data_IF_768546611671
#
_entry.id   IF_768546611671
#
_cell.length_a   1.000
_cell.length_b   1.000
_cell.length_c   1.000
_cell.angle_alpha   90.00
_cell.angle_beta   90.00
_cell.angle_gamma   90.00
#
_symmetry.space_group_name_H-M   'P 1'
#
loop_
_entity.id
_entity.type
_entity.pdbx_description
1 polymer ?
#
# COMPACT_ATOMS: atom_id res chain seq x y z
N UNK A 1 31.73 -18.52 14.61
CA UNK A 1 30.48 -17.09 14.48
C UNK A 1 30.29 -16.60 15.15
N UNK A 2 29.76 -15.17 15.55
CA UNK A 2 29.43 -14.58 17.23
C UNK A 2 28.01 -15.27 17.31
N UNK A 3 27.34 -15.79 18.64
CA UNK A 3 26.03 -16.03 18.62
C UNK A 3 25.29 -15.46 18.55
N UNK A 4 25.76 -13.85 18.72
CA UNK A 4 24.56 -12.59 17.78
C UNK A 4 23.62 -12.91 16.26
N UNK A 5 24.94 -13.55 15.68
CA UNK A 5 24.95 -13.90 14.18
C UNK A 5 23.22 -14.90 14.01
N UNK A 6 23.67 -15.91 14.90
CA UNK A 6 22.83 -17.09 14.98
C UNK A 6 21.44 -16.90 15.92
N UNK A 7 21.15 -16.33 16.19
CA UNK A 7 20.15 -15.34 17.13
C UNK A 7 18.95 -14.91 16.27
N UNK A 8 19.91 -13.96 15.18
CA UNK A 8 19.11 -13.36 13.92
C UNK A 8 19.21 -14.28 13.06
N UNK A 9 19.24 -15.30 12.72
CA UNK A 9 18.51 -16.47 11.87
C UNK A 9 17.50 -17.13 12.55
N UNK A 10 17.09 -17.72 13.70
CA UNK A 10 16.26 -18.21 14.06
C UNK A 10 14.93 -17.16 14.73
N UNK A 11 14.92 -15.95 14.39
CA UNK A 11 13.63 -15.17 14.41
C UNK A 11 12.69 -15.55 13.55
N UNK A 12 11.66 -16.34 14.26
CA UNK A 12 10.51 -16.13 13.23
C UNK A 12 9.40 -15.14 12.73
N UNK A 13 9.26 -14.77 11.49
CA UNK A 13 8.66 -13.70 11.08
C UNK A 13 7.29 -13.45 11.85
N UNK A 14 7.44 -12.11 12.49
CA UNK A 14 6.16 -11.83 13.05
C UNK A 14 4.75 -11.99 12.43
N UNK A 15 4.57 -12.50 11.29
CA UNK A 15 3.70 -12.45 10.42
C UNK A 15 3.73 -13.40 9.60
N UNK A 16 2.85 -14.73 9.82
CA UNK A 16 3.00 -15.99 9.05
C UNK A 16 3.07 -15.62 6.90
N UNK A 17 3.62 -16.76 6.89
CA UNK A 17 3.40 -16.80 5.23
C UNK A 17 2.03 -16.07 4.29
N UNK A 18 2.14 -15.56 3.35
CA UNK A 18 3.09 -15.56 2.45
C UNK A 18 3.89 -13.82 3.00
N UNK A 19 3.68 -13.52 3.96
CA UNK A 19 4.36 -11.56 4.39
C UNK A 19 5.77 -11.68 4.17
N UNK A 20 6.27 -10.80 3.53
CA UNK A 20 7.87 -10.09 3.47
C UNK A 20 7.59 -9.11 3.86
N UNK A 21 8.32 -9.52 5.39
CA UNK A 21 8.76 -8.55 6.30
C UNK A 21 9.69 -7.49 5.84
N UNK A 22 10.02 -6.25 6.21
CA UNK A 22 10.62 -4.93 5.86
C UNK A 22 11.84 -5.11 6.70
N UNK A 23 12.49 -3.86 6.43
CA UNK A 23 13.27 -2.90 7.60
C UNK A 23 13.07 -2.16 7.84
N UNK A 24 13.15 -1.36 8.86
CA UNK A 24 12.47 -0.37 9.11
C UNK A 24 13.15 0.88 8.42
N UNK A 25 14.27 0.73 7.69
CA UNK A 25 15.44 1.88 7.50
C UNK A 25 14.54 1.73 6.05
N UNK A 26 13.31 1.34 5.41
CA UNK A 26 12.63 1.50 4.21
C UNK A 26 11.46 2.80 4.81
N UNK A 27 11.53 3.35 5.69
CA UNK A 27 10.63 4.42 6.21
C UNK A 27 11.70 5.47 6.83
N UNK A 28 12.91 5.11 6.44
CA UNK A 28 13.84 6.31 6.73
C UNK A 28 13.44 8.13 5.82
N UNK A 29 13.57 8.78 6.82
CA UNK A 29 13.56 10.38 6.19
C UNK A 29 14.26 10.35 4.82
N UNK A 30 13.87 10.79 3.97
CA UNK A 30 14.30 10.79 2.68
C UNK A 30 13.97 12.43 2.19
N UNK A 31 13.56 12.86 0.99
CA UNK A 31 13.94 13.86 0.25
C UNK A 31 11.93 14.38 0.35
N UNK A 32 11.01 14.05 0.41
CA UNK A 32 9.70 14.03 1.02
C UNK A 32 9.06 13.35 1.75
N UNK A 33 9.63 13.85 2.90
CA UNK A 33 8.89 12.44 4.45
C UNK A 33 10.03 11.25 4.19
N UNK A 34 9.09 10.49 4.16
CA UNK A 34 9.83 8.99 4.01
C UNK A 34 10.02 8.22 2.65
N UNK A 35 9.88 9.29 1.58
CA UNK A 35 9.58 8.95 0.16
C UNK A 35 10.29 9.45 -0.55
N UNK A 36 11.01 9.32 -1.71
CA UNK A 36 12.13 10.35 -2.69
C UNK A 36 11.11 11.22 -3.41
N UNK A 37 9.97 10.94 -3.07
CA UNK A 37 9.41 11.85 -4.12
C UNK A 37 7.60 12.05 -3.38
N UNK A 38 7.31 13.42 -4.16
CA UNK A 38 5.37 13.69 -3.79
C UNK A 38 5.19 12.99 -4.30
N UNK A 39 3.97 12.95 -3.65
CA UNK A 39 2.52 11.92 -4.20
C UNK A 39 2.33 12.85 -5.71
N UNK A 40 1.90 11.65 -6.31
CA UNK A 40 1.38 12.66 -7.96
C UNK A 40 0.26 13.87 -8.37
N UNK A 41 0.52 14.37 -9.12
CA UNK A 41 -0.10 15.03 -9.17
C UNK A 41 -1.61 14.83 -9.62
N UNK A 42 -1.90 13.74 -10.69
CA UNK A 42 -3.16 13.40 -11.04
C UNK A 42 -3.57 12.05 -10.30
N UNK A 43 -3.81 12.37 -9.19
CA UNK A 43 -4.48 11.01 -8.29
C UNK A 43 -5.40 10.31 -8.44
N UNK A 44 -6.03 9.13 -8.96
CA UNK A 44 -7.14 8.85 -9.34
C UNK A 44 -8.14 8.93 -8.05
N UNK A 45 -9.66 9.21 -8.71
CA UNK A 45 -10.65 8.59 -7.67
C UNK A 45 -10.98 10.06 -6.97
N UNK A 46 -10.12 11.33 -7.33
CA UNK A 46 -10.77 12.64 -6.78
C UNK A 46 -10.43 12.81 -5.13
N UNK A 47 -9.12 11.81 -4.89
CA UNK A 47 -8.73 12.25 -3.42
C UNK A 47 -8.19 12.80 -3.10
N UNK A 48 -7.83 13.73 -2.30
CA UNK A 48 -7.47 14.51 -1.34
C UNK A 48 -5.91 14.62 -1.48
N UNK A 49 -5.35 15.12 -2.36
CA UNK A 49 -4.07 14.96 -2.45
C UNK A 49 -3.19 15.54 -1.24
N UNK A 50 -3.79 16.52 -0.68
CA UNK A 50 -2.81 17.19 0.21
C UNK A 50 -2.61 16.19 1.92
N UNK A 51 -3.95 15.37 1.95
CA UNK A 51 -4.34 14.01 2.76
C UNK A 51 -3.37 13.26 1.96
N UNK A 52 -3.15 13.04 0.88
CA UNK A 52 -2.54 11.94 0.70
C UNK A 52 -1.37 12.27 0.96
N UNK A 53 -0.44 13.24 0.33
CA UNK A 53 0.56 14.01 0.56
C UNK A 53 1.08 13.35 2.61
N UNK A 54 0.77 14.19 3.44
CA UNK A 54 0.33 13.84 4.46
C UNK A 54 0.75 12.80 4.89
N UNK A 55 -0.35 11.61 4.43
CA UNK A 55 -0.97 10.47 5.45
C UNK A 55 0.62 9.45 4.35
N UNK A 56 1.03 9.61 2.92
CA UNK A 56 1.74 8.74 2.73
C UNK A 56 3.30 8.69 2.77
N UNK A 57 4.01 10.03 3.67
CA UNK A 57 5.23 10.33 3.47
C UNK A 57 5.36 10.73 5.22
N UNK A 58 4.60 11.53 5.32
CA UNK A 58 4.47 12.59 7.20
C UNK A 58 3.72 11.99 8.28
N UNK A 59 3.10 10.54 8.15
CA UNK A 59 2.18 10.19 9.14
C UNK A 59 2.42 8.80 8.98
N UNK A 60 2.73 8.34 10.23
CA UNK A 60 3.25 6.81 10.19
C UNK A 60 2.76 6.09 11.61
N UNK A 61 1.90 6.79 11.96
CA UNK A 61 0.71 6.86 13.23
C UNK A 61 -0.81 6.71 13.01
N UNK A 62 -1.67 6.26 12.85
CA UNK A 62 -2.99 6.32 12.08
C UNK A 62 -3.47 6.70 10.92
N UNK A 63 -4.63 6.20 9.88
CA UNK A 63 -4.89 6.28 8.62
C UNK A 63 -5.47 7.59 8.41
N UNK A 64 -5.52 7.65 7.41
CA UNK A 64 -6.96 8.54 6.58
C UNK A 64 -8.09 7.82 7.86
N UNK A 65 -9.30 9.26 7.44
CA UNK A 65 -10.69 9.34 7.90
C UNK A 65 -11.63 7.64 7.47
N UNK A 66 -11.81 7.26 8.44
CA UNK A 66 -12.01 5.43 7.69
C UNK A 66 -13.41 6.18 7.46
N UNK A 67 -14.26 5.10 6.49
CA UNK A 67 -14.94 5.11 4.82
C UNK A 67 -14.73 6.09 3.96
N UNK A 68 -13.56 7.25 4.39
CA UNK A 68 -13.30 7.52 2.92
C UNK A 68 -13.53 7.42 1.68
N UNK A 69 -12.79 6.04 1.77
CA UNK A 69 -13.42 4.97 0.06
C UNK A 69 -14.87 4.97 -0.34
N UNK A 70 -15.65 5.38 0.64
CA UNK A 70 -17.14 5.49 0.32
C UNK A 70 -17.98 6.91 0.25
N UNK A 71 -17.36 7.70 1.18
CA UNK A 71 -17.47 9.12 0.81
C UNK A 71 -18.19 9.58 -0.85
N UNK A 72 -19.05 10.35 -1.00
CA UNK A 72 -19.76 11.06 -1.85
C UNK A 72 -18.53 11.96 -2.53
N UNK A 73 -17.58 12.81 -1.70
CA UNK A 73 -16.22 13.25 -2.73
C UNK A 73 -15.23 12.66 -3.38
N UNK A 74 -15.34 11.23 -3.17
CA UNK A 74 -14.24 10.60 -4.61
C UNK A 74 -15.19 9.32 -5.13
N UNK A 75 -14.65 8.79 -6.11
CA UNK A 75 -15.52 8.21 -7.10
C UNK A 75 -15.06 6.81 -7.12
N UNK A 76 -14.38 6.10 -6.31
CA UNK A 76 -13.44 5.28 -5.75
C UNK A 76 -14.36 3.91 -5.91
N UNK A 77 -15.81 3.89 -5.79
CA UNK A 77 -16.69 2.70 -4.56
C UNK A 77 -17.27 2.58 -6.33
N UNK A 78 -17.80 3.67 -7.62
CA UNK A 78 -18.49 3.46 -8.69
C UNK A 78 -17.27 3.10 -9.66
N UNK A 79 -16.45 3.74 -9.58
CA UNK A 79 -15.02 3.09 -10.69
C UNK A 79 -14.16 1.96 -10.43
N UNK A 80 -14.45 1.68 -9.73
CA UNK A 80 -13.88 0.22 -8.77
C UNK A 80 -14.71 -0.65 -9.60
N UNK A 81 -15.69 -0.51 -8.89
CA UNK A 81 -17.16 -1.35 -9.60
C UNK A 81 -17.26 -1.93 -11.11
N UNK A 82 -17.01 -0.19 -11.87
CA UNK A 82 -16.76 -0.69 -13.37
C UNK A 82 -15.70 -1.56 -13.57
N UNK A 83 -14.32 -1.17 -13.49
CA UNK A 83 -13.35 -1.85 -13.70
C UNK A 83 -13.34 -3.16 -13.02
N UNK A 84 -13.83 -3.67 -12.05
CA UNK A 84 -14.10 -5.03 -12.22
C UNK A 84 -14.83 -5.59 -12.83
N UNK A 85 -16.07 -5.23 -12.89
CA UNK A 85 -17.08 -5.96 -14.09
C UNK A 85 -16.26 -6.19 -15.48
N UNK A 86 -15.86 -4.78 -15.92
CA UNK A 86 -15.00 -5.15 -17.01
C UNK A 86 -13.62 -6.17 -16.98
N UNK A 87 -12.89 -6.47 -16.16
CA UNK A 87 -11.57 -6.98 -15.90
C UNK A 87 -11.97 -7.80 -15.19
N UNK A 88 -12.72 -8.03 -14.49
CA UNK A 88 -12.88 -9.63 -13.27
C UNK A 88 -11.65 -8.63 -11.79
N UNK A 89 -10.53 -8.06 -12.33
CA UNK A 89 -10.48 -7.36 -10.78
C UNK A 89 -9.52 -5.84 -11.25
N UNK A 90 -9.03 -5.09 -10.36
CA UNK A 90 -8.50 -3.51 -10.33
C UNK A 90 -7.21 -3.55 -9.94
N UNK A 91 -6.11 -2.76 -10.44
CA UNK A 91 -5.11 -2.67 -9.49
C UNK A 91 -5.19 -1.23 -9.13
N UNK A 92 -4.53 -1.26 -8.04
CA UNK A 92 -4.21 -0.40 -7.31
C UNK A 92 -2.56 -0.39 -6.96
N UNK A 93 -2.41 1.25 -7.12
CA UNK A 93 -1.30 1.98 -7.63
C UNK A 93 -0.59 3.17 -6.35
N UNK A 94 0.62 2.83 -6.10
CA UNK A 94 1.40 3.63 -5.38
C UNK A 94 1.18 5.20 -5.71
N UNK A 95 0.71 6.33 -4.45
CA UNK A 95 0.28 7.31 -4.79
C UNK A 95 1.73 7.86 -5.00
N UNK A 96 2.57 7.52 -4.89
CA UNK A 96 4.11 8.20 -4.89
C UNK A 96 4.55 7.84 -6.51
N UNK A 97 4.70 6.63 -6.23
CA UNK A 97 5.13 6.15 -7.77
C UNK A 97 5.15 5.20 -8.86
N UNK A 98 3.77 5.09 -8.28
CA UNK A 98 2.89 4.29 -9.53
C UNK A 98 2.95 3.01 -9.77
N UNK A 99 3.85 2.52 -8.55
CA UNK A 99 3.61 0.58 -8.66
C UNK A 99 2.68 -0.13 -8.78
N UNK A 100 2.73 -1.28 -9.01
CA UNK A 100 1.28 -1.93 -8.67
C UNK A 100 1.50 -2.18 -7.12
N UNK A 101 0.78 -2.08 -6.33
CA UNK A 101 1.01 -2.47 -4.61
C UNK A 101 0.31 -3.42 -4.44
N UNK A 102 -1.33 -3.92 -5.06
CA UNK A 102 -2.48 -4.58 -4.88
C UNK A 102 -3.49 -4.88 -6.31
N UNK A 103 -3.77 -6.15 -6.41
CA UNK A 103 -4.76 -6.68 -7.49
C UNK A 103 -5.87 -7.10 -6.60
N UNK A 104 -7.09 -6.56 -6.73
CA UNK A 104 -8.40 -7.16 -6.08
C UNK A 104 -9.60 -6.77 -7.13
N UNK A 105 -10.86 -8.05 -6.77
CA UNK A 105 -10.63 -8.84 -5.81
C UNK A 105 -9.98 -9.55 -6.76
N UNK A 106 -9.12 -10.92 -5.44
CA UNK A 106 -9.01 -12.66 -5.97
C UNK A 106 -9.10 -13.67 -4.83
N UNK A 107 -9.38 -14.56 -5.59
CA UNK A 107 -10.28 -15.65 -4.68
C UNK A 107 -11.53 -15.39 -3.50
N UNK A 108 -12.37 -13.63 -3.98
CA UNK A 108 -13.31 -13.68 -3.89
C UNK A 108 -14.31 -12.84 -4.90
N UNK A 109 -15.50 -12.32 -4.18
CA UNK A 109 -16.19 -11.65 -5.29
C UNK A 109 -15.78 -10.15 -5.17
N UNK A 110 -16.10 -9.28 -6.08
CA UNK A 110 -16.32 -8.10 -5.67
C UNK A 110 -16.75 -7.44 -4.37
N UNK A 111 -18.44 -7.78 -3.97
CA UNK A 111 -18.93 -8.02 -3.53
C UNK A 111 -18.66 -7.71 -1.63
N UNK A 112 -17.74 -9.10 -2.04
CA UNK A 112 -17.25 -9.57 -0.61
C UNK A 112 -16.01 -8.80 0.04
N UNK A 113 -15.37 -8.12 -1.15
CA UNK A 113 -14.13 -7.39 -0.53
C UNK A 113 -14.33 -6.20 -0.33
N UNK A 114 -15.77 -5.61 -0.56
CA UNK A 114 -15.95 -4.24 -0.66
C UNK A 114 -16.96 -4.17 0.97
N UNK A 115 -17.92 -5.20 1.09
CA UNK A 115 -18.41 -6.01 2.49
C UNK A 115 -17.29 -5.62 3.63
N UNK A 116 -15.85 -6.47 3.12
CA UNK A 116 -14.86 -6.56 4.09
C UNK A 116 -14.53 -5.53 4.23
N UNK A 117 -13.96 -4.65 3.64
CA UNK A 117 -13.79 -2.94 3.46
C UNK A 117 -14.06 -1.95 4.14
N UNK A 118 -16.07 -2.40 4.11
CA UNK A 118 -16.91 -1.15 4.34
C UNK A 118 -16.77 -1.83 6.35
N UNK A 119 -16.71 -3.06 6.88
CA UNK A 119 -17.05 -3.49 8.30
C UNK A 119 -15.93 -2.81 8.65
N UNK A 120 -14.60 -2.98 8.26
CA UNK A 120 -13.15 -2.62 8.96
C UNK A 120 -13.19 -0.83 8.66
N UNK A 121 -13.52 -0.12 7.26
CA UNK A 121 -13.76 1.10 7.57
C UNK A 121 -12.50 1.73 6.30
N UNK A 122 -11.93 0.41 5.57
CA UNK A 122 -10.64 1.10 4.56
C UNK A 122 -10.82 0.14 3.43
N UNK A 123 -9.77 0.03 2.46
CA UNK A 123 -9.98 -1.02 1.57
C UNK A 123 -9.08 -1.93 2.43
N UNK A 124 -9.50 -3.05 2.47
CA UNK A 124 -9.17 -4.74 2.87
C UNK A 124 -8.24 -5.34 1.45
N UNK A 125 -7.17 -5.65 2.33
CA UNK A 125 -6.49 -6.67 1.12
C UNK A 125 -6.32 -8.39 1.81
N UNK A 126 -6.34 -9.31 0.80
CA UNK A 126 -6.01 -10.36 1.77
C UNK A 126 -4.32 -10.47 0.63
N UNK A 127 -4.05 -12.14 1.13
CA UNK A 127 -2.36 -12.07 0.80
C UNK A 127 -2.36 -12.58 -0.59
N UNK A 128 -3.31 -13.08 -1.34
CA UNK A 128 -3.30 -13.16 -3.07
C UNK A 128 -3.66 -11.99 -3.26
N UNK A 129 -3.89 -10.97 -2.70
CA UNK A 129 -4.12 -9.64 -3.23
C UNK A 129 -3.08 -8.62 -3.23
N UNK A 130 -2.18 -9.15 -2.41
CA UNK A 130 -0.60 -8.06 -2.48
C UNK A 130 0.20 -8.34 -3.24
N UNK A 131 0.80 -7.57 -4.12
CA UNK A 131 2.27 -7.70 -4.91
C UNK A 131 3.66 -7.63 -3.94
N UNK A 132 3.81 -8.69 -3.41
CA UNK A 132 4.81 -8.74 -2.88
C UNK A 132 6.45 -8.26 -3.38
N UNK A 133 6.47 -7.75 -4.70
CA UNK A 133 7.31 -7.04 -5.09
C UNK A 133 7.64 -5.93 -4.68
N UNK A 134 6.42 -5.01 -4.05
CA UNK A 134 6.39 -4.03 -4.11
C UNK A 134 5.92 -3.47 -2.45
N UNK A 135 5.48 -4.34 -2.16
CA UNK A 135 4.94 -4.40 -0.57
C UNK A 135 5.89 -5.35 0.39
N UNK A 136 5.78 -4.23 1.82
CA UNK A 136 6.95 -4.92 2.61
C UNK A 136 5.72 -4.53 4.38
N UNK A 137 5.74 -5.61 5.01
CA UNK A 137 5.14 -5.55 6.73
C UNK A 137 6.43 -5.12 7.28
N UNK A 138 6.34 -4.32 7.97
CA UNK A 138 7.23 -3.98 8.89
C UNK A 138 6.90 -4.31 10.60
N UNK A 139 7.82 -4.17 11.21
CA UNK A 139 7.40 -4.67 12.58
C UNK A 139 6.24 -4.17 13.30
N UNK A 140 5.35 -4.68 13.92
CA UNK A 140 4.31 -3.92 14.79
C UNK A 140 3.08 -3.62 13.44
N UNK A 141 3.07 -4.46 12.20
CA UNK A 141 2.07 -4.47 11.73
C UNK A 141 2.06 -3.42 10.53
N UNK A 142 3.08 -2.27 11.11
CA UNK A 142 2.69 -0.90 9.01
C UNK A 142 3.21 -1.60 8.19
N UNK A 143 2.03 -1.05 6.89
CA UNK A 143 2.53 -1.73 5.87
C UNK A 143 2.50 -0.79 4.93
N UNK A 144 3.97 -0.80 4.05
CA UNK A 144 4.32 0.22 3.11
C UNK A 144 4.95 -0.61 1.93
N UNK A 145 5.08 0.77 0.91
CA UNK A 145 5.72 -0.11 0.15
C UNK A 145 7.21 0.28 -0.12
N UNK A 146 7.73 -0.73 -0.97
CA UNK A 146 9.46 -0.64 -0.90
C UNK A 146 10.14 0.79 -1.20
N UNK A 147 9.90 1.82 -1.30
CA UNK A 147 9.70 3.01 -1.99
C UNK A 147 10.09 3.99 -0.79
N UNK A 148 9.11 3.60 0.44
CA UNK A 148 8.84 3.92 1.90
C UNK A 148 7.45 4.91 1.55
N UNK A 149 6.33 4.62 1.06
CA UNK A 149 5.42 5.06 1.12
C UNK A 149 4.43 4.20 1.95
N UNK A 150 3.90 5.56 3.25
CA UNK A 150 2.76 4.56 4.41
C UNK A 150 1.75 4.00 3.69
N UNK A 151 1.36 2.74 3.71
CA UNK A 151 0.32 2.04 2.95
C UNK A 151 -0.99 1.86 3.71
N UNK A 152 -0.73 1.72 4.95
CA UNK A 152 -1.89 1.02 6.00
C UNK A 152 -1.05 0.26 7.14
N UNK A 153 -2.02 -0.66 7.43
CA UNK A 153 -1.50 -2.19 8.60
C UNK A 153 -2.04 -3.27 8.56
N UNK A 154 -1.46 -4.28 8.55
CA UNK A 154 -1.81 -5.76 8.76
C UNK A 154 -2.52 -5.79 10.58
N UNK A 155 -3.86 -6.40 9.97
CA UNK A 155 -4.25 -6.36 11.48
C UNK A 155 -4.90 -7.83 10.99
N UNK A 156 -4.67 -8.96 11.26
CA UNK A 156 -5.10 -10.42 11.34
C UNK A 156 -5.70 -10.46 11.97
N UNK A 157 -6.74 -11.22 11.29
CA UNK A 157 -8.05 -11.81 12.14
C UNK A 157 -8.05 -13.08 11.85
N UNK A 158 -9.44 -13.89 12.27
CA UNK A 158 -9.67 -15.17 11.97
C UNK A 158 -9.46 -16.02 10.93
N UNK A 159 -9.43 -15.26 9.66
CA UNK A 159 -9.57 -15.50 8.29
C UNK A 159 -7.83 -15.08 8.07
N UNK A 160 -6.62 -15.00 8.75
CA UNK A 160 -5.48 -14.41 8.43
C UNK A 160 -5.06 -13.39 8.16
N UNK A 161 -4.28 -12.65 7.59
CA UNK A 161 -3.51 -11.21 6.89
C UNK A 161 -4.80 -10.88 6.91
N UNK A 162 -4.83 -9.45 7.14
CA UNK A 162 -5.82 -8.30 6.65
C UNK A 162 -5.18 -7.18 6.69
N UNK A 163 -4.86 -6.89 5.64
CA UNK A 163 -4.03 -5.23 4.93
C UNK A 163 -5.35 -4.02 4.85
N UNK A 164 -5.40 -3.59 5.72
CA UNK A 164 -6.19 -2.43 6.40
C UNK A 164 -5.31 -1.18 5.58
N UNK A 165 -5.77 -0.44 4.21
CA UNK A 165 -4.88 0.22 3.61
C UNK A 165 -5.68 1.63 2.94
N UNK A 166 -4.89 2.71 3.41
CA UNK A 166 -5.70 3.74 3.36
C UNK A 166 -5.83 4.18 1.51
N UNK A 167 -6.62 4.85 1.35
CA UNK A 167 -7.32 4.51 -0.52
C UNK A 167 -6.44 6.20 -0.91
N UNK A 168 -6.04 6.68 -0.35
CA UNK A 168 -5.14 8.15 -0.48
C UNK A 168 -3.61 7.57 -1.06
N UNK A 169 -3.00 6.23 -0.50
CA UNK A 169 -1.96 5.70 -0.83
C UNK A 169 -1.60 4.96 -1.49
N UNK A 170 -3.03 4.01 -2.39
CA UNK A 170 -3.40 3.91 -3.52
C UNK A 170 -4.06 4.18 -4.56
N UNK A 171 -3.95 5.59 -4.65
CA UNK A 171 -4.55 5.94 -5.78
C UNK A 171 -3.53 6.65 -6.64
N UNK A 172 -2.71 5.95 -6.89
CA UNK A 172 -1.40 6.60 -7.98
C UNK A 172 -2.02 6.15 -9.33
N UNK A 173 -1.34 6.61 -10.51
CA UNK A 173 -1.41 5.70 -11.87
C UNK A 173 -0.34 5.09 -12.25
N UNK A 174 -0.33 4.09 -13.13
CA UNK A 174 0.78 3.46 -13.50
C UNK A 174 1.17 4.81 -14.11
N UNK A 175 3.07 4.51 -13.72
CA UNK A 175 3.64 5.40 -14.67
C UNK A 175 4.55 4.40 -15.79
N UNK A 176 5.03 5.23 -16.84
CA UNK A 176 5.85 4.70 -17.94
C UNK A 176 6.57 4.10 -17.62
N UNK A 177 7.96 2.71 -18.42
CA UNK A 177 9.32 2.77 -18.14
C UNK A 177 10.27 4.34 -18.32
N UNK A 178 10.08 4.73 -18.66
CA UNK A 178 10.54 5.89 -18.91
C UNK A 178 10.81 6.72 -17.74
N UNK A 179 9.80 6.96 -17.59
CA UNK A 179 9.10 7.57 -15.98
C UNK A 179 10.05 6.75 -14.45
N UNK A 180 9.50 5.27 -14.42
CA UNK A 180 10.32 4.54 -13.70
C UNK A 180 11.83 4.90 -13.63
N UNK A 181 12.24 4.73 -14.93
CA UNK A 181 13.81 4.97 -15.24
C UNK A 181 14.15 6.53 -14.68
N UNK A 182 13.60 7.43 -14.90
CA UNK A 182 13.63 8.54 -14.28
C UNK A 182 13.73 8.79 -12.44
N UNK A 183 12.63 8.39 -11.91
CA UNK A 183 12.42 7.88 -10.68
C UNK A 183 13.13 7.36 -9.63
N UNK A 184 13.94 5.81 -10.68
CA UNK A 184 15.12 5.14 -10.19
C UNK A 184 16.52 5.42 -11.22
N UNK A 185 16.71 6.52 -11.84
CA UNK A 185 18.12 6.57 -12.52
C UNK A 185 18.58 7.64 -11.74
N UNK A 186 18.16 8.55 -10.63
CA UNK A 186 19.23 9.41 -10.06
C UNK A 186 20.08 9.38 -9.61
N UNK A 187 19.85 7.97 -8.96
CA UNK A 187 21.20 7.10 -7.66
C UNK A 187 22.48 6.76 -8.64
N UNK A 188 22.75 6.87 -9.86
CA UNK A 188 23.74 6.87 -10.77
C UNK A 188 24.29 7.80 -10.87
N UNK A 189 24.15 8.82 -10.57
CA UNK A 189 24.69 10.04 -11.13
C UNK A 189 25.16 11.32 -9.96
N UNK A 190 26.32 10.79 -8.76
CA UNK A 190 27.18 11.51 -8.01
C UNK A 190 28.25 10.57 -7.27
#
# INVERSE_FOLDING_TARGET
MPLSLLRNLLRKPEYGPPVVMGDEKIMSKKANGTSAVPVQENLRWGVDRDTADRICNHNRRYAERSQYFIDPSVTFFSESREEVEKNGTMTFYDSNTGNPLFVAPKGRSYDDFMKESRVHGWPSFRDDEVDWRYVRVLRGGEVVSVDGTHLGHNLPDGKGNRYCINLVSVAGRPVNEEEKAIHYGEEKGK
#
